data_IF_548900481003
#
_entry.id   IF_548900481003
#
_cell.length_a   1.000
_cell.length_b   1.000
_cell.length_c   1.000
_cell.angle_alpha   90.00
_cell.angle_beta   90.00
_cell.angle_gamma   90.00
#
_symmetry.space_group_name_H-M   'P 1'
#
loop_
_entity.id
_entity.type
_entity.pdbx_description
1 polymer ?
#
# COMPACT_ATOMS: atom_id res chain seq x y z
N UNK A 1 -11.38 12.48 23.94
CA UNK A 1 -11.50 13.98 24.27
C UNK A 1 -12.10 14.70 23.25
N UNK A 2 -13.23 15.42 24.02
CA UNK A 2 -14.05 16.06 23.09
C UNK A 2 -13.28 17.46 22.47
N UNK A 3 -13.33 17.62 21.30
CA UNK A 3 -12.73 18.25 20.65
C UNK A 3 -14.00 19.70 21.23
N UNK A 4 -13.56 20.62 21.69
CA UNK A 4 -14.38 21.74 21.26
C UNK A 4 -13.96 22.23 20.01
N UNK A 5 -14.58 22.41 19.29
CA UNK A 5 -14.30 23.03 17.68
C UNK A 5 -14.37 24.69 18.43
N UNK A 6 -12.80 25.68 18.21
CA UNK A 6 -12.68 26.73 18.58
C UNK A 6 -13.50 27.41 17.69
N UNK A 7 -14.53 28.36 17.64
CA UNK A 7 -15.14 29.09 16.72
C UNK A 7 -14.08 29.95 16.15
N UNK A 8 -13.91 30.06 15.01
CA UNK A 8 -12.81 30.89 14.56
C UNK A 8 -13.01 32.53 14.61
N UNK A 9 -12.16 33.40 14.72
CA UNK A 9 -12.35 34.51 14.50
C UNK A 9 -13.05 34.80 13.63
N UNK A 10 -13.36 36.28 13.56
CA UNK A 10 -14.11 37.12 12.51
C UNK A 10 -13.03 37.16 11.56
N UNK A 11 -11.90 37.30 11.92
CA UNK A 11 -11.01 37.27 11.13
C UNK A 11 -10.93 36.56 10.20
N UNK A 12 -10.69 35.16 11.28
CA UNK A 12 -10.08 33.98 10.30
C UNK A 12 -10.90 33.53 9.03
N UNK A 13 -12.80 33.93 9.46
CA UNK A 13 -13.27 33.75 8.53
C UNK A 13 -13.17 34.35 7.40
N UNK A 14 -13.13 35.76 7.53
CA UNK A 14 -12.71 36.88 6.47
C UNK A 14 -11.55 36.03 5.97
N UNK A 15 -10.42 35.56 6.37
CA UNK A 15 -8.82 35.32 5.49
C UNK A 15 -9.46 34.35 5.38
N UNK A 16 -9.87 33.28 5.27
CA UNK A 16 -10.64 32.17 4.89
C UNK A 16 -11.71 32.38 3.37
N UNK A 17 -12.32 33.47 3.67
CA UNK A 17 -13.13 33.69 2.78
C UNK A 17 -12.27 34.59 1.79
N UNK A 18 -11.62 35.40 2.00
CA UNK A 18 -10.73 35.74 0.52
C UNK A 18 -9.64 34.68 -0.39
N UNK A 19 -9.34 33.53 0.78
CA UNK A 19 -8.63 32.32 -0.05
C UNK A 19 -9.41 31.55 -0.81
N UNK A 20 -10.74 31.43 -0.40
CA UNK A 20 -11.60 30.95 -1.30
C UNK A 20 -12.32 31.51 -2.69
N UNK A 21 -12.26 32.48 -2.54
CA UNK A 21 -12.66 33.12 -3.43
C UNK A 21 -11.45 33.39 -4.53
N UNK A 22 -10.05 33.71 -4.26
CA UNK A 22 -9.56 33.51 -5.17
C UNK A 22 -9.09 32.27 -5.80
N UNK A 23 -9.12 31.34 -4.94
CA UNK A 23 -9.54 29.53 -5.49
C UNK A 23 -9.95 29.26 -6.52
N UNK A 24 -10.97 29.66 -6.00
CA UNK A 24 -12.80 30.00 -7.02
C UNK A 24 -12.74 30.61 -8.11
N UNK A 25 -11.97 31.49 -8.59
CA UNK A 25 -11.83 32.24 -9.59
C UNK A 25 -10.65 31.90 -10.27
N UNK A 26 -10.18 31.05 -9.51
CA UNK A 26 -9.19 30.68 -10.88
C UNK A 26 -9.35 28.78 -11.01
N UNK A 27 -9.84 28.58 -10.32
CA UNK A 27 -10.58 26.81 -10.36
C UNK A 27 -9.72 26.50 -12.35
N UNK A 28 -10.44 27.24 -13.24
CA UNK A 28 -10.12 26.68 -14.53
C UNK A 28 -8.58 26.42 -14.82
N UNK A 29 -8.08 27.15 -14.18
CA UNK A 29 -6.60 27.48 -14.46
C UNK A 29 -5.89 26.71 -13.37
N UNK A 30 -6.07 26.45 -12.48
CA UNK A 30 -5.76 25.48 -11.12
C UNK A 30 -5.61 23.97 -11.72
N UNK A 31 -4.31 23.63 -10.78
CA UNK A 31 -3.84 21.93 -11.29
C UNK A 31 -4.83 21.07 -10.50
N UNK A 32 -5.83 20.20 -11.47
CA UNK A 32 -6.47 19.16 -10.69
C UNK A 32 -7.92 20.10 -9.87
N UNK A 33 -8.15 21.27 -11.00
CA UNK A 33 -9.01 22.09 -10.54
C UNK A 33 -10.99 21.46 -10.95
N UNK A 34 -11.09 20.41 -11.58
CA UNK A 34 -12.26 19.48 -11.47
C UNK A 34 -12.39 18.95 -10.39
N UNK A 35 -10.93 18.29 -9.26
CA UNK A 35 -11.47 17.95 -8.29
C UNK A 35 -11.59 18.43 -7.16
N UNK A 36 -10.93 19.81 -6.91
CA UNK A 36 -11.56 20.73 -6.09
C UNK A 36 -12.28 20.91 -6.51
N UNK A 37 -13.33 21.57 -7.40
CA UNK A 37 -14.50 21.97 -7.29
C UNK A 37 -15.45 21.20 -7.10
N UNK A 38 -15.40 19.79 -7.21
CA UNK A 38 -16.29 18.80 -6.98
C UNK A 38 -16.45 18.61 -5.06
N UNK A 39 -14.64 18.46 -4.78
CA UNK A 39 -14.83 18.60 -3.18
C UNK A 39 -15.26 19.53 -2.68
N UNK A 40 -15.17 21.12 -2.89
CA UNK A 40 -15.66 22.14 -2.50
C UNK A 40 -17.64 22.33 -2.54
N UNK A 41 -17.85 21.57 -3.87
CA UNK A 41 -19.08 21.53 -4.20
C UNK A 41 -19.71 20.12 -3.24
N UNK A 42 -19.14 19.56 -2.93
CA UNK A 42 -19.59 18.42 -1.91
C UNK A 42 -19.89 18.68 -0.71
N UNK A 43 -18.97 19.76 -0.15
CA UNK A 43 -18.62 20.58 1.14
C UNK A 43 -20.29 21.75 1.18
N UNK A 44 -20.66 22.33 0.32
CA UNK A 44 -21.39 22.75 -0.19
C UNK A 44 -22.49 22.48 0.09
N UNK A 45 -23.13 21.31 -0.59
CA UNK A 45 -24.39 20.69 -0.90
C UNK A 45 -24.77 20.18 0.63
N UNK A 46 -23.58 19.42 1.32
CA UNK A 46 -23.75 19.19 2.78
C UNK A 46 -24.07 20.19 3.65
N UNK A 47 -23.90 21.25 3.45
CA UNK A 47 -24.13 22.50 4.17
C UNK A 47 -25.86 22.56 4.55
N UNK A 48 -26.54 22.09 3.52
CA UNK A 48 -27.39 22.73 2.72
C UNK A 48 -28.80 21.92 3.20
N UNK A 49 -28.01 20.16 4.13
CA UNK A 49 -29.05 19.22 4.64
C UNK A 49 -28.94 19.17 5.97
N UNK A 50 -29.60 18.33 6.31
CA UNK A 50 -29.64 18.32 7.84
C UNK A 50 -28.61 17.28 8.44
N UNK A 51 -27.79 17.24 8.06
CA UNK A 51 -26.76 16.49 8.52
C UNK A 51 -26.44 16.75 10.48
N UNK A 52 -26.10 15.76 10.91
CA UNK A 52 -25.54 16.00 12.73
C UNK A 52 -24.15 16.68 13.33
N UNK A 53 -24.05 16.62 13.92
CA UNK A 53 -22.64 17.33 14.17
C UNK A 53 -21.79 16.34 14.00
N UNK A 54 -22.19 15.59 14.60
CA UNK A 54 -21.35 13.75 14.49
C UNK A 54 -20.63 13.66 12.91
N UNK A 55 -21.69 13.68 11.70
CA UNK A 55 -21.21 13.62 10.04
C UNK A 55 -20.10 14.78 10.08
N UNK A 56 -20.20 16.06 10.42
CA UNK A 56 -19.15 17.42 10.39
C UNK A 56 -18.13 16.60 10.99
N UNK A 57 -18.00 16.64 11.77
CA UNK A 57 -16.60 16.12 12.96
C UNK A 57 -15.87 15.04 12.21
N UNK A 58 -16.75 14.03 11.63
CA UNK A 58 -16.68 12.79 10.57
C UNK A 58 -15.88 13.39 9.51
N UNK A 59 -15.89 14.52 8.86
CA UNK A 59 -15.87 15.21 7.13
C UNK A 59 -14.60 15.57 7.80
N UNK A 60 -14.79 16.25 8.58
CA UNK A 60 -13.89 17.70 9.05
C UNK A 60 -12.02 16.89 9.29
N UNK A 61 -12.38 16.00 10.22
CA UNK A 61 -11.29 15.54 10.92
C UNK A 61 -10.62 14.44 9.94
N UNK A 62 -10.94 13.60 8.81
CA UNK A 62 -11.04 12.96 7.63
C UNK A 62 -10.21 13.91 6.70
N UNK A 63 -10.82 14.82 6.40
CA UNK A 63 -10.21 15.67 6.03
C UNK A 63 -8.90 16.47 6.20
N UNK A 64 -8.29 16.48 7.44
CA UNK A 64 -7.57 17.35 8.11
C UNK A 64 -6.44 15.90 8.31
N UNK A 65 -6.81 14.96 8.32
CA UNK A 65 -6.16 13.30 8.71
C UNK A 65 -5.69 13.03 6.94
N UNK A 66 -6.30 13.33 5.95
CA UNK A 66 -5.56 13.14 4.54
C UNK A 66 -4.48 14.41 4.55
N UNK A 67 -4.91 15.48 4.32
CA UNK A 67 -4.31 16.84 4.04
C UNK A 67 -2.87 16.63 4.88
N UNK A 68 -2.99 15.99 5.63
CA UNK A 68 -1.26 16.14 6.93
C UNK A 68 -0.48 14.89 6.10
N UNK A 69 -1.38 13.90 5.66
CA UNK A 69 -0.77 12.48 5.74
C UNK A 69 -0.11 12.72 4.27
N UNK A 70 -0.77 13.73 3.32
CA UNK A 70 -0.80 13.69 1.78
C UNK A 70 0.76 14.60 1.61
N UNK A 71 0.86 15.62 2.89
CA UNK A 71 2.02 16.46 3.19
C UNK A 71 3.50 15.78 3.30
N UNK A 72 2.75 14.69 4.47
CA UNK A 72 3.94 14.44 5.16
C UNK A 72 4.59 13.25 3.43
N UNK A 73 4.24 12.37 3.07
CA UNK A 73 4.15 11.22 2.37
C UNK A 73 4.84 11.74 0.62
N UNK A 74 4.13 12.87 0.28
CA UNK A 74 4.46 13.53 -1.28
C UNK A 74 5.74 13.69 -1.50
N UNK A 75 6.81 14.68 -0.41
CA UNK A 75 8.25 14.22 -0.48
C UNK A 75 8.98 13.01 -1.32
N UNK A 76 8.10 11.72 -0.70
CA UNK A 76 8.48 10.53 -0.58
C UNK A 76 7.38 9.45 -2.05
N UNK A 77 6.76 9.94 -2.65
CA UNK A 77 5.80 9.42 -3.00
C UNK A 77 6.62 8.50 -4.42
N UNK A 78 7.73 8.85 -4.45
CA UNK A 78 8.39 7.66 -5.60
C UNK A 78 9.07 6.78 -5.10
N UNK A 79 9.37 6.75 -3.81
CA UNK A 79 10.51 5.88 -2.63
C UNK A 79 9.91 4.50 -2.54
N UNK A 80 9.96 3.39 -2.79
CA UNK A 80 9.00 2.21 -2.44
C UNK A 80 9.36 1.99 -1.08
N UNK A 81 7.87 1.74 -0.54
CA UNK A 81 7.54 1.45 0.91
C UNK A 81 6.72 -0.20 1.46
N UNK A 82 7.60 -0.48 2.31
CA UNK A 82 7.13 -1.45 3.55
C UNK A 82 6.54 -1.55 4.23
N UNK A 83 5.15 -1.86 4.49
CA UNK A 83 4.64 -2.16 5.74
C UNK A 83 4.73 -2.76 6.83
N UNK A 84 4.97 -2.57 7.72
CA UNK A 84 5.26 -3.75 9.21
C UNK A 84 4.16 -3.73 9.81
N UNK A 85 3.43 -4.83 10.22
CA UNK A 85 2.51 -4.90 11.01
C UNK A 85 3.21 -6.38 12.23
N UNK A 86 2.31 -6.14 13.33
CA UNK A 86 2.95 -7.01 14.33
C UNK A 86 2.30 -7.23 15.52
N UNK A 87 2.81 -7.89 16.28
CA UNK A 87 2.57 -7.50 17.82
C UNK A 87 2.89 -5.99 18.57
N UNK A 88 2.08 -5.68 19.26
CA UNK A 88 2.37 -4.19 19.94
C UNK A 88 3.01 -4.62 21.27
N UNK A 89 3.29 -5.48 21.76
CA UNK A 89 2.82 -6.45 23.26
C UNK A 89 4.57 -7.03 23.06
N UNK A 90 5.61 -7.25 21.97
CA UNK A 90 6.36 -8.40 21.55
C UNK A 90 7.69 -7.52 23.05
N UNK A 91 8.36 -7.80 23.81
CA UNK A 91 9.65 -7.40 24.39
C UNK A 91 10.53 -7.35 23.61
N UNK A 92 11.20 -5.93 23.86
CA UNK A 92 12.37 -5.85 23.27
C UNK A 92 13.92 -6.59 23.05
N UNK A 93 13.42 -7.84 24.22
CA UNK A 93 14.22 -8.73 24.15
C UNK A 93 13.75 -10.22 23.75
N UNK A 94 12.67 -9.82 23.01
CA UNK A 94 12.19 -11.17 22.57
C UNK A 94 12.94 -11.90 21.18
N UNK A 95 13.35 -12.63 20.70
CA UNK A 95 13.39 -12.88 18.89
C UNK A 95 12.95 -12.70 17.85
N UNK A 96 11.82 -12.05 18.55
CA UNK A 96 10.56 -11.60 17.19
C UNK A 96 11.29 -10.37 17.20
N UNK A 97 11.34 -9.78 18.01
CA UNK A 97 12.17 -8.02 17.91
C UNK A 97 12.82 -7.99 17.34
N UNK A 98 13.85 -8.84 17.30
CA UNK A 98 15.23 -8.30 16.95
C UNK A 98 15.11 -8.90 15.16
N UNK A 99 14.17 -10.03 15.15
CA UNK A 99 13.95 -10.38 13.73
C UNK A 99 13.14 -9.20 12.41
N UNK A 100 12.37 -8.47 13.55
CA UNK A 100 11.67 -7.38 13.20
C UNK A 100 12.68 -6.02 12.68
N UNK A 101 13.33 -6.00 13.76
CA UNK A 101 14.92 -4.91 13.61
C UNK A 101 15.65 -5.07 12.35
N UNK A 102 15.94 -6.85 11.69
CA UNK A 102 16.87 -6.81 11.19
C UNK A 102 16.35 -7.19 9.66
N UNK A 103 15.08 -7.53 9.59
CA UNK A 103 14.16 -7.35 8.52
C UNK A 103 14.04 -5.87 8.13
N UNK A 104 14.08 -5.05 9.03
CA UNK A 104 13.72 -3.69 8.55
C UNK A 104 15.25 -2.93 8.36
N UNK A 105 15.99 -3.07 8.99
CA UNK A 105 17.44 -2.72 8.44
C UNK A 105 17.79 -3.23 7.12
N UNK A 106 17.64 -4.78 7.10
CA UNK A 106 17.93 -5.14 5.56
C UNK A 106 16.93 -4.79 4.31
N UNK A 107 15.74 -4.73 4.51
CA UNK A 107 14.63 -4.17 3.24
C UNK A 107 15.09 -2.47 3.04
N UNK A 108 15.68 -1.37 4.35
CA UNK A 108 16.00 -0.39 3.81
C UNK A 108 17.27 -0.32 3.05
N UNK A 109 18.42 -1.02 3.26
CA UNK A 109 19.22 -1.50 2.60
C UNK A 109 19.29 -1.68 0.76
N UNK A 110 17.96 -1.89 1.20
CA UNK A 110 17.75 -2.46 -0.86
C UNK A 110 16.89 -1.37 -1.14
N UNK A 111 16.81 -0.09 -0.93
CA UNK A 111 16.39 1.34 -0.79
C UNK A 111 14.60 1.59 -0.76
N UNK A 112 13.86 0.10 0.10
CA UNK A 112 12.63 0.78 0.64
C UNK A 112 12.72 1.61 1.64
N UNK A 113 11.35 2.38 2.24
CA UNK A 113 11.13 3.14 3.33
C UNK A 113 10.22 2.17 4.08
N UNK A 114 10.22 2.00 5.55
CA UNK A 114 9.14 1.31 6.35
C UNK A 114 8.56 2.46 7.02
N UNK A 115 7.21 1.80 6.87
CA UNK A 115 6.18 2.30 7.21
C UNK A 115 5.41 1.29 8.58
N UNK A 116 5.42 1.60 9.38
CA UNK A 116 4.81 1.06 10.68
C UNK A 116 3.65 2.08 11.26
N UNK A 117 2.64 1.22 12.56
CA UNK A 117 1.77 1.84 13.27
C UNK A 117 2.28 2.93 14.43
N UNK A 118 4.20 3.12 14.44
CA UNK A 118 4.76 3.76 15.84
C UNK A 118 3.77 3.56 16.86
N UNK A 119 3.68 2.25 17.32
CA UNK A 119 3.43 1.84 18.50
C UNK A 119 4.91 0.95 19.02
N UNK A 120 5.00 0.17 20.11
CA UNK A 120 5.95 -0.35 21.07
C UNK A 120 5.33 -1.73 19.90
N UNK A 121 6.74 -3.14 20.64
CA UNK A 121 6.89 -4.50 20.41
C UNK A 121 7.20 -4.11 18.63
N UNK A 122 6.34 -5.15 17.95
CA UNK A 122 7.41 -5.37 16.83
C UNK A 122 7.42 -4.07 15.89
N UNK A 123 6.61 -3.15 15.91
CA UNK A 123 6.49 -1.73 15.10
C UNK A 123 7.45 -1.16 15.65
N UNK A 124 7.60 -0.78 16.68
CA UNK A 124 8.72 0.03 17.23
C UNK A 124 10.58 -0.62 17.00
N UNK A 125 10.10 -1.83 16.70
CA UNK A 125 11.41 -3.16 16.14
C UNK A 125 11.84 -2.62 14.53
N UNK A 126 10.35 -2.44 13.93
CA UNK A 126 10.39 -2.11 12.67
C UNK A 126 10.91 -0.37 12.10
N UNK A 127 10.50 0.60 13.03
CA UNK A 127 11.14 1.75 13.59
C UNK A 127 12.46 2.13 13.55
N UNK A 128 12.89 1.49 14.32
CA UNK A 128 13.95 1.25 14.82
C UNK A 128 15.24 0.61 13.79
N UNK A 129 15.48 -0.66 13.98
CA UNK A 129 15.96 -0.85 12.34
C UNK A 129 15.75 -0.18 11.03
N UNK A 130 14.75 0.57 10.65
CA UNK A 130 14.99 1.35 9.55
C UNK A 130 15.49 2.93 9.79
N UNK A 131 15.56 3.02 10.53
CA UNK A 131 16.78 4.41 10.63
C UNK A 131 15.85 5.95 10.56
N UNK A 132 16.76 6.62 9.17
CA UNK A 132 15.91 7.49 9.05
C UNK A 132 15.36 7.07 7.56
N UNK A 133 14.88 6.01 7.52
CA UNK A 133 14.00 6.20 6.92
C UNK A 133 12.45 5.39 7.03
N UNK A 134 12.39 5.52 8.24
CA UNK A 134 10.87 5.38 9.16
C UNK A 134 10.21 6.47 8.67
N UNK A 135 8.72 5.93 8.78
CA UNK A 135 7.55 6.45 9.28
C UNK A 135 6.47 5.54 10.37
N UNK A 136 5.59 6.80 10.59
CA UNK A 136 4.59 6.11 11.91
C UNK A 136 3.28 6.84 11.64
N UNK A 137 2.36 6.00 11.18
CA UNK A 137 0.81 6.32 11.15
C UNK A 137 -0.09 5.58 12.51
N UNK A 138 0.36 6.46 13.55
CA UNK A 138 -0.34 6.58 14.84
C UNK A 138 -1.67 6.68 15.09
N UNK A 139 -2.59 6.14 15.97
CA UNK A 139 -3.60 6.00 16.13
C UNK A 139 -4.23 6.84 17.67
N UNK A 140 -4.79 8.12 17.88
CA UNK A 140 -5.13 9.25 18.15
C UNK A 140 -6.05 7.48 19.44
N UNK A 141 -5.83 7.23 20.93
CA UNK A 141 -6.72 6.64 21.71
C UNK A 141 -6.74 7.11 22.61
N UNK A 142 -8.27 6.48 23.03
CA UNK A 142 -8.60 7.31 24.75
C UNK A 142 -7.15 6.65 26.41
N UNK A 143 -6.71 6.27 25.32
CA UNK A 143 -5.96 5.69 26.60
C UNK A 143 -4.32 5.56 25.54
N UNK A 144 -3.36 6.71 26.50
CA UNK A 144 -1.69 6.53 25.95
C UNK A 144 -1.28 5.89 25.33
N UNK A 145 -1.15 5.80 23.81
CA UNK A 145 -0.29 5.04 23.03
C UNK A 145 0.69 6.07 22.87
N UNK A 146 1.87 6.29 23.38
CA UNK A 146 2.49 6.75 22.98
C UNK A 146 3.66 6.40 21.70
N UNK A 147 3.91 7.00 20.89
CA UNK A 147 4.74 7.19 19.75
C UNK A 147 6.14 6.47 20.22
N UNK A 148 6.48 5.73 19.54
CA UNK A 148 7.80 5.33 19.67
C UNK A 148 8.82 6.02 19.39
N UNK A 149 9.78 5.99 20.43
CA UNK A 149 10.86 7.33 19.68
C UNK A 149 11.81 7.19 18.59
N UNK A 150 11.29 6.51 17.66
CA UNK A 150 12.11 6.01 16.45
C UNK A 150 11.87 6.82 15.60
N UNK A 151 10.33 7.63 15.10
CA UNK A 151 10.16 8.48 14.01
C UNK A 151 10.11 9.86 14.38
N UNK A 152 10.92 10.76 13.59
CA UNK A 152 10.88 12.13 13.66
C UNK A 152 9.59 12.82 13.57
N UNK A 153 8.91 12.46 14.74
CA UNK A 153 7.67 13.48 15.01
C UNK A 153 7.20 14.11 14.24
N UNK A 154 8.22 15.94 14.20
CA UNK A 154 7.88 16.63 13.17
C UNK A 154 7.44 16.57 11.67
N UNK A 155 7.99 15.72 10.68
CA UNK A 155 7.94 15.00 9.87
C UNK A 155 7.94 14.07 9.01
N UNK A 156 7.53 13.12 10.26
CA UNK A 156 7.40 11.44 9.56
C UNK A 156 6.25 10.71 10.48
N UNK A 157 5.62 11.19 11.15
CA UNK A 157 4.28 10.52 12.32
C UNK A 157 3.40 11.47 11.99
N UNK A 158 2.13 11.07 11.44
CA UNK A 158 0.89 11.54 11.29
C UNK A 158 0.19 10.77 12.56
N UNK A 159 -0.46 11.41 13.44
CA UNK A 159 -1.18 11.02 14.12
C UNK A 159 -2.92 10.90 13.81
N UNK A 160 -3.28 9.96 13.27
CA UNK A 160 -4.80 9.96 13.05
C UNK A 160 -5.58 9.75 13.87
N UNK A 161 -6.74 10.42 13.74
CA UNK A 161 -8.14 9.98 14.48
C UNK A 161 -9.08 9.03 14.26
N UNK A 162 -8.88 8.54 12.61
CA UNK A 162 -9.78 7.26 12.20
C UNK A 162 -9.24 6.45 12.11
N UNK A 163 -10.02 5.07 12.39
CA UNK A 163 -9.41 3.78 12.13
C UNK A 163 -8.93 3.99 10.13
N UNK A 164 -10.43 4.19 9.66
CA UNK A 164 -9.95 4.13 8.04
C UNK A 164 -9.42 5.07 7.61
N UNK A 165 -9.02 6.05 7.67
CA UNK A 165 -8.17 7.02 7.56
C UNK A 165 -6.90 6.41 7.50
N UNK A 166 -6.42 5.97 8.74
CA UNK A 166 -5.10 5.37 8.54
C UNK A 166 -5.18 4.08 8.41
N UNK A 167 -5.99 3.36 7.71
CA UNK A 167 -5.91 2.11 6.79
C UNK A 167 -5.52 2.59 5.66
N UNK A 168 -6.33 3.49 5.27
CA UNK A 168 -6.04 3.99 3.46
C UNK A 168 -4.87 3.82 3.43
N UNK A 169 -4.12 4.87 4.34
CA UNK A 169 -2.61 5.45 4.28
C UNK A 169 -1.62 4.11 4.06
N UNK A 170 -2.43 3.16 5.17
CA UNK A 170 -1.54 1.84 5.24
C UNK A 170 -1.30 1.17 3.67
N UNK A 171 -2.57 1.41 3.03
CA UNK A 171 -2.53 0.36 1.81
C UNK A 171 -2.22 1.43 0.65
N UNK A 172 -2.24 2.45 0.74
CA UNK A 172 -2.23 3.91 -0.29
C UNK A 172 -0.55 3.91 -0.43
N UNK A 173 0.12 3.97 1.06
CA UNK A 173 1.93 4.13 0.46
C UNK A 173 2.11 3.03 0.96
N UNK A 174 2.03 1.74 0.64
CA UNK A 174 2.64 0.27 0.63
C UNK A 174 2.69 -0.10 -0.07
N UNK A 175 4.10 -0.32 -0.59
CA UNK A 175 4.46 -1.01 -2.29
C UNK A 175 4.75 -2.95 -1.50
N UNK A 176 5.16 -3.53 -0.20
CA UNK A 176 4.98 -4.24 0.29
C UNK A 176 4.51 -4.71 1.20
N UNK A 177 4.08 -5.57 2.15
CA UNK A 177 3.89 -6.13 3.48
C UNK A 177 4.91 -6.93 3.77
N UNK A 178 5.16 -6.48 5.50
CA UNK A 178 5.77 -7.87 6.36
C UNK A 178 4.54 -7.65 7.23
N UNK A 179 4.42 -9.38 7.91
CA UNK A 179 3.59 -9.49 9.25
C UNK A 179 4.23 -10.14 10.11
N UNK A 180 4.30 -10.14 10.96
CA UNK A 180 4.95 -10.29 12.35
C UNK A 180 3.98 -11.18 12.83
N UNK A 181 4.10 -11.86 13.88
CA UNK A 181 2.85 -12.70 14.72
C UNK A 181 2.47 -11.50 15.84
N UNK A 182 0.97 -11.53 15.73
CA UNK A 182 0.01 -10.11 16.03
C UNK A 182 -0.82 -10.76 16.98
N UNK A 183 -1.63 -9.66 17.13
CA UNK A 183 -3.13 -9.84 17.55
C UNK A 183 -4.10 -9.34 16.77
N UNK A 184 -5.52 -8.95 17.01
CA UNK A 184 -6.31 -8.39 16.02
C UNK A 184 -6.12 -7.31 15.01
N UNK A 185 -5.31 -6.68 15.59
CA UNK A 185 -4.93 -5.35 14.85
C UNK A 185 -3.77 -5.60 13.35
N UNK A 186 -3.20 -7.05 13.83
CA UNK A 186 -2.26 -7.59 13.17
C UNK A 186 -3.39 -8.31 11.76
N UNK A 187 -4.31 -8.90 12.43
CA UNK A 187 -5.13 -9.88 11.68
C UNK A 187 -6.02 -9.09 10.58
N UNK A 188 -6.12 -7.68 11.59
CA UNK A 188 -7.51 -6.43 10.66
C UNK A 188 -6.52 -5.77 9.30
N UNK A 189 -5.50 -5.37 9.63
CA UNK A 189 -4.42 -4.96 8.55
C UNK A 189 -4.52 -6.17 7.52
N UNK A 190 -4.19 -7.57 7.78
CA UNK A 190 -3.62 -8.18 6.92
C UNK A 190 -4.79 -8.86 6.10
N UNK A 191 -6.32 -9.14 6.59
CA UNK A 191 -7.22 -9.14 5.94
C UNK A 191 -7.98 -8.24 4.76
N UNK A 192 -7.78 -7.22 5.36
CA UNK A 192 -8.01 -5.76 4.40
C UNK A 192 -7.15 -6.10 3.34
N UNK A 193 -5.65 -6.17 3.68
CA UNK A 193 -4.65 -5.99 2.06
C UNK A 193 -5.22 -6.93 1.51
N UNK A 194 -5.63 -8.58 2.08
CA UNK A 194 -5.63 -9.69 1.56
C UNK A 194 -7.39 -9.42 0.63
N UNK A 195 -7.92 -8.87 1.18
CA UNK A 195 -9.31 -8.54 0.14
C UNK A 195 -8.94 -7.54 -0.69
N UNK A 196 -8.43 -6.69 -0.56
CA UNK A 196 -8.09 -6.09 -1.43
C UNK A 196 -7.39 -6.10 -2.62
N UNK A 197 -5.96 -6.97 -2.38
CA UNK A 197 -5.31 -7.89 -3.96
C UNK A 197 -6.40 -8.63 -4.22
N UNK A 198 -7.46 -9.53 -3.77
CA UNK A 198 -7.95 -10.34 -4.16
C UNK A 198 -9.36 -9.93 -4.63
N UNK A 199 -9.79 -8.59 -4.81
CA UNK A 199 -10.43 -8.34 -5.12
C UNK A 199 -9.96 -7.31 -6.57
N UNK A 200 -8.56 -7.25 -6.47
CA UNK A 200 -8.34 -5.98 -7.41
C UNK A 200 -8.65 -4.43 -7.15
N UNK A 201 -8.72 -4.39 -5.57
CA UNK A 201 -9.22 -2.73 -5.29
C UNK A 201 -8.29 -2.25 -5.00
N UNK A 202 -6.65 -2.64 -4.89
CA UNK A 202 -5.41 -2.28 -5.35
C UNK A 202 -4.31 -2.88 -5.80
N UNK A 203 -3.56 -2.04 -6.18
CA UNK A 203 -1.91 -2.86 -7.14
C UNK A 203 -1.78 -4.01 -6.53
N UNK A 204 -1.54 -5.15 -6.99
CA UNK A 204 -0.90 -6.19 -7.11
C UNK A 204 0.35 -5.78 -5.99
N UNK A 205 0.97 -6.30 -4.67
CA UNK A 205 2.19 -6.28 -3.76
C UNK A 205 2.32 -7.24 -3.17
N UNK A 206 3.71 -7.82 -2.99
CA UNK A 206 4.11 -9.09 -1.94
C UNK A 206 3.50 -8.19 -0.87
N UNK A 207 3.22 -10.20 -0.22
CA UNK A 207 3.18 -10.02 1.21
C UNK A 207 3.95 -10.99 1.83
N UNK A 208 5.15 -10.52 2.80
CA UNK A 208 5.27 -11.62 3.59
C UNK A 208 4.87 -12.02 5.08
N UNK A 209 4.66 -12.94 5.57
CA UNK A 209 4.57 -13.75 6.37
C UNK A 209 5.61 -14.20 7.64
N UNK A 210 6.33 -13.37 8.19
CA UNK A 210 7.47 -13.56 8.68
C UNK A 210 7.28 -14.23 9.98
N UNK A 211 7.51 -15.76 10.20
CA UNK A 211 7.38 -16.89 11.36
C UNK A 211 9.00 -16.73 11.96
N UNK A 212 8.50 -16.84 13.17
CA UNK A 212 10.31 -17.21 13.96
C UNK A 212 10.94 -18.41 13.32
N UNK A 213 12.58 -18.36 13.47
CA UNK A 213 13.10 -19.73 13.19
C UNK A 213 12.27 -21.04 14.34
N UNK A 214 11.68 -21.97 13.42
CA UNK A 214 10.57 -22.79 14.27
C UNK A 214 9.50 -22.73 15.00
N UNK A 215 9.32 -21.66 14.29
CA UNK A 215 8.18 -20.92 14.93
C UNK A 215 6.68 -21.87 14.12
N UNK A 216 5.24 -21.68 14.20
CA UNK A 216 4.31 -22.10 13.85
C UNK A 216 3.12 -20.99 13.70
N UNK A 217 3.33 -19.97 14.08
CA UNK A 217 2.05 -19.05 13.87
C UNK A 217 1.44 -19.41 12.93
N UNK A 218 2.80 -18.56 11.56
CA UNK A 218 1.38 -18.42 10.55
C UNK A 218 1.36 -19.52 9.63
N UNK A 219 1.64 -21.08 9.91
CA UNK A 219 1.80 -21.79 9.79
C UNK A 219 0.70 -22.88 10.30
N UNK A 220 -0.05 -22.27 11.63
CA UNK A 220 -1.10 -22.89 12.18
C UNK A 220 -2.15 -21.73 11.09
N UNK A 221 -1.92 -20.42 10.53
CA UNK A 221 -3.24 -19.50 10.54
C UNK A 221 -3.40 -19.83 9.00
N UNK A 222 -2.35 -20.82 8.42
CA UNK A 222 -2.42 -20.90 6.98
C UNK A 222 -3.31 -22.50 6.80
N UNK A 223 -3.09 -23.11 8.07
CA UNK A 223 -4.03 -24.65 8.36
C UNK A 223 -5.12 -24.33 8.01
N UNK A 224 -5.28 -22.99 8.66
CA UNK A 224 -7.12 -22.44 8.85
C UNK A 224 -7.87 -21.80 7.75
N UNK A 225 -6.56 -21.13 6.85
CA UNK A 225 -7.01 -20.83 5.68
C UNK A 225 -7.07 -21.82 4.83
N UNK A 226 -6.54 -23.34 5.11
CA UNK A 226 -6.33 -24.08 3.89
C UNK A 226 -8.18 -25.21 4.07
N UNK A 227 -7.99 -25.40 5.67
CA UNK A 227 -9.16 -26.07 6.21
C UNK A 227 -10.17 -25.86 6.15
N UNK A 228 -10.34 -23.96 6.75
CA UNK A 228 -11.56 -23.92 7.10
C UNK A 228 -12.05 -22.78 5.74
N UNK A 229 -11.25 -22.05 5.37
CA UNK A 229 -11.79 -20.71 3.56
C UNK A 229 -11.39 -21.90 2.39
N UNK A 230 -10.37 -22.72 2.36
CA UNK A 230 -10.47 -23.23 0.78
C UNK A 230 -11.27 -24.72 0.79
N UNK A 231 -11.23 -25.59 1.60
CA UNK A 231 -11.93 -26.93 1.57
C UNK A 231 -13.38 -26.56 1.62
N UNK A 232 -14.07 -25.09 2.36
CA UNK A 232 -15.31 -25.05 2.36
C UNK A 232 -15.77 -24.06 1.60
N UNK A 233 -14.62 -23.74 0.50
CA UNK A 233 -15.44 -22.56 -1.18
C UNK A 233 -15.19 -21.51 -0.45
N UNK A 234 -15.27 -20.96 0.16
CA UNK A 234 -15.19 -19.50 0.70
C UNK A 234 -14.26 -18.70 0.09
N UNK A 235 -12.90 -19.27 -0.59
CA UNK A 235 -12.05 -18.31 -1.19
C UNK A 235 -11.36 -19.66 -1.92
N UNK A 236 -10.48 -18.94 -3.09
CA UNK A 236 -9.93 -20.38 -4.19
C UNK A 236 -8.09 -20.67 -3.67
N UNK A 237 -7.86 -21.53 -4.21
CA UNK A 237 -7.03 -22.09 -3.42
C UNK A 237 -5.28 -21.23 -4.04
N UNK A 238 -5.64 -20.94 -5.36
CA UNK A 238 -4.58 -19.64 -5.92
C UNK A 238 -4.71 -18.38 -5.26
N UNK A 239 -5.65 -17.91 -3.95
CA UNK A 239 -5.50 -17.03 -2.98
C UNK A 239 -4.32 -16.99 -2.26
N UNK A 240 -3.89 -18.29 -1.65
CA UNK A 240 -2.30 -18.88 -1.16
C UNK A 240 -1.46 -17.90 -1.89
N UNK A 241 -1.53 -17.92 -3.28
CA UNK A 241 0.12 -17.40 -3.60
C UNK A 241 -0.26 -15.52 -3.81
N UNK A 242 -1.03 -14.91 -2.78
CA UNK A 242 -1.13 -13.71 -2.30
C UNK A 242 0.24 -13.14 -1.48
N UNK A 243 0.47 -14.11 -0.48
CA UNK A 243 1.26 -14.41 0.52
C UNK A 243 2.53 -15.33 0.72
N UNK A 244 3.62 -15.03 1.45
CA UNK A 244 4.81 -15.79 1.58
C UNK A 244 5.08 -16.09 2.80
N UNK A 245 4.95 -17.19 3.23
CA UNK A 245 5.52 -17.45 4.74
C UNK A 245 6.90 -18.11 4.98
N UNK A 246 7.70 -17.36 5.46
CA UNK A 246 9.25 -17.72 5.95
C UNK A 246 9.38 -17.37 7.03
N UNK A 247 10.49 -18.02 7.66
CA UNK A 247 11.33 -17.77 8.78
C UNK A 247 12.40 -17.12 8.54
N UNK A 248 13.06 -16.65 7.26
CA UNK A 248 14.67 -16.54 6.64
C UNK A 248 14.25 -15.31 6.16
N UNK A 249 14.71 -13.76 6.65
CA UNK A 249 14.67 -12.82 6.45
C UNK A 249 15.16 -12.00 4.92
N UNK A 250 16.54 -13.13 4.97
CA UNK A 250 16.86 -12.61 3.23
C UNK A 250 15.90 -13.41 2.13
N UNK A 251 14.85 -13.88 2.29
CA UNK A 251 14.06 -14.82 1.57
C UNK A 251 13.57 -13.87 1.11
N UNK A 252 12.69 -13.57 3.04
CA UNK A 252 11.72 -12.27 3.26
C UNK A 252 12.07 -10.73 1.95
N UNK A 253 12.97 -10.42 1.97
CA UNK A 253 13.50 -9.21 1.72
C UNK A 253 13.90 -9.88 0.30
N UNK A 254 14.63 -10.74 -0.32
CA UNK A 254 14.78 -10.95 -1.64
C UNK A 254 13.45 -11.33 -2.30
N UNK A 255 11.93 -11.94 -1.79
CA UNK A 255 10.59 -11.72 -2.32
C UNK A 255 10.37 -10.65 -2.55
N UNK A 256 10.50 -9.67 -1.88
CA UNK A 256 9.57 -8.30 -1.92
C UNK A 256 10.77 -7.56 -3.21
N UNK A 257 11.96 -7.88 -3.10
CA UNK A 257 12.97 -6.69 -3.51
C UNK A 257 12.63 -7.21 -5.27
N UNK A 258 12.29 -8.85 -5.67
CA UNK A 258 12.35 -9.31 -7.07
C UNK A 258 11.19 -9.20 -7.62
N UNK A 259 10.43 -8.82 -6.53
CA UNK A 259 8.93 -8.72 -7.45
C UNK A 259 9.05 -7.32 -8.11
N UNK A 260 9.45 -6.24 -7.93
CA UNK A 260 9.93 -5.18 -8.68
C UNK A 260 10.78 -5.60 -9.64
N UNK A 261 11.91 -6.58 -10.27
CA UNK A 261 12.72 -6.05 -11.38
C UNK A 261 12.43 -6.56 -11.72
N UNK A 262 11.68 -6.89 -12.95
CA UNK A 262 10.76 -6.77 -14.34
C UNK A 262 9.65 -6.57 -14.39
N UNK A 263 8.64 -6.74 -13.19
CA UNK A 263 7.16 -6.25 -13.14
C UNK A 263 7.54 -4.61 -12.41
N UNK A 264 6.73 -3.86 -13.29
CA UNK A 264 6.94 -2.34 -13.21
C UNK A 264 5.37 -2.09 -12.11
N UNK A 265 4.80 -1.83 -12.79
CA UNK A 265 3.00 -1.62 -12.39
C UNK A 265 2.16 -2.15 -13.57
N UNK A 266 0.94 -1.96 -13.07
CA UNK A 266 0.06 -2.22 -13.84
C UNK A 266 -1.67 -1.65 -13.91
N UNK A 267 -2.45 -1.32 -14.81
CA UNK A 267 -3.57 -0.63 -14.82
C UNK A 267 -4.49 -0.78 -15.84
N UNK A 268 -5.82 -0.51 -16.02
CA UNK A 268 -6.96 -1.05 -16.34
C UNK A 268 -6.92 0.41 -18.04
N UNK A 269 -6.97 -0.12 -19.12
CA UNK A 269 -7.20 1.01 -19.82
C UNK A 269 -8.36 -0.05 -20.82
N UNK A 270 -9.72 0.64 -21.23
CA UNK A 270 -10.79 -0.01 -21.02
C UNK A 270 -10.98 -1.58 -20.29
N UNK A 271 -10.99 -2.38 -21.82
CA UNK A 271 -11.03 -3.52 -21.04
C UNK A 271 -10.03 -4.83 -21.27
N UNK A 272 -8.57 -3.92 -21.67
CA UNK A 272 -7.19 -3.93 -21.42
C UNK A 272 -7.01 -4.26 -20.19
N UNK A 273 -6.08 -5.03 -19.97
CA UNK A 273 -5.21 -5.11 -18.18
C UNK A 273 -3.47 -5.05 -19.14
N UNK A 274 -3.01 -4.08 -18.64
CA UNK A 274 -2.01 -3.18 -18.68
C UNK A 274 -0.99 -3.80 -18.04
N UNK A 275 0.06 -4.80 -18.04
CA UNK A 275 1.25 -4.24 -17.29
C UNK A 275 2.27 -3.98 -17.85
N UNK A 276 3.27 -3.09 -17.10
CA UNK A 276 4.58 -2.32 -17.31
C UNK A 276 5.33 -3.28 -16.99
N UNK A 277 6.74 -3.09 -17.57
CA UNK A 277 7.64 -3.80 -17.78
C UNK A 277 9.41 -2.62 -17.13
N UNK A 278 10.47 -3.27 -16.49
CA UNK A 278 11.25 -2.21 -16.40
C UNK A 278 12.24 -2.78 -17.46
N UNK A 279 11.62 -3.80 -18.40
CA UNK A 279 12.72 -4.56 -19.14
C UNK A 279 12.14 -5.44 -19.74
N UNK A 280 12.18 -6.03 -21.52
CA UNK A 280 11.19 -6.64 -22.33
C UNK A 280 12.03 -7.98 -21.60
N UNK A 281 10.50 -8.85 -22.15
CA UNK A 281 10.72 -10.27 -22.03
C UNK A 281 11.09 -10.83 -23.40
N UNK A 282 11.87 -11.88 -23.17
CA UNK A 282 12.07 -12.86 -24.41
C UNK A 282 10.61 -13.71 -25.36
N UNK A 283 11.36 -13.47 -26.04
CA UNK A 283 9.93 -14.58 -27.12
C UNK A 283 9.76 -15.86 -26.35
N UNK A 284 10.83 -17.06 -25.80
CA UNK A 284 10.55 -17.82 -25.20
C UNK A 284 9.94 -17.40 -23.83
N UNK A 285 10.32 -16.78 -23.13
CA UNK A 285 9.61 -16.42 -21.91
C UNK A 285 7.94 -15.80 -22.12
N UNK A 286 7.74 -15.08 -23.36
CA UNK A 286 6.55 -15.02 -23.20
C UNK A 286 5.33 -16.20 -23.96
N UNK A 287 5.58 -16.99 -24.43
CA UNK A 287 5.20 -18.16 -24.86
C UNK A 287 5.09 -19.21 -23.58
N UNK A 288 6.25 -19.03 -22.59
CA UNK A 288 5.89 -19.73 -21.42
C UNK A 288 4.98 -19.19 -20.55
N UNK A 289 4.88 -17.51 -20.53
CA UNK A 289 3.38 -16.90 -19.86
C UNK A 289 1.69 -17.30 -20.59
N UNK A 290 2.19 -17.69 -21.79
CA UNK A 290 1.05 -17.62 -22.67
C UNK A 290 0.18 -19.02 -22.31
N UNK A 291 1.33 -20.05 -22.44
CA UNK A 291 1.08 -21.33 -21.88
C UNK A 291 0.36 -21.96 -20.66
N UNK A 292 1.05 -21.07 -19.32
CA UNK A 292 1.00 -21.33 -18.13
C UNK A 292 -0.46 -20.35 -17.56
N UNK A 293 -0.50 -19.47 -18.17
CA UNK A 293 -2.18 -18.40 -17.79
C UNK A 293 -3.28 -17.79 -18.91
N UNK A 294 -3.23 -18.69 -19.75
CA UNK A 294 -4.29 -19.10 -20.63
C UNK A 294 -5.44 -19.03 -19.73
N UNK A 295 -5.83 -19.72 -18.82
CA UNK A 295 -6.77 -20.15 -17.82
C UNK A 295 -7.56 -18.48 -17.38
N UNK A 296 -6.56 -17.72 -17.06
CA UNK A 296 -7.07 -16.17 -16.85
C UNK A 296 -7.83 -15.26 -17.93
N UNK A 297 -7.77 -15.58 -18.84
CA UNK A 297 -7.68 -14.75 -19.88
C UNK A 297 -9.13 -14.99 -20.81
N UNK A 298 -10.15 -13.92 -20.82
CA UNK A 298 -11.52 -13.74 -21.25
C UNK A 298 -11.30 -14.17 -22.99
N UNK A 299 -10.45 -13.89 -23.71
CA UNK A 299 -9.88 -13.80 -25.31
C UNK A 299 -8.90 -13.62 -25.34
N UNK A 300 -8.42 -14.38 -26.46
CA UNK A 300 -6.89 -13.67 -26.90
C UNK A 300 -5.85 -14.28 -26.08
N UNK A 301 -4.58 -13.70 -25.98
CA UNK A 301 -3.55 -14.59 -24.99
C UNK A 301 -2.87 -13.02 -25.11
N UNK A 302 -1.27 -13.46 -24.06
CA UNK A 302 -0.39 -12.00 -23.57
C UNK A 302 0.26 -11.60 -25.00
N UNK A 303 0.24 -10.09 -24.87
CA UNK A 303 0.84 -10.15 -26.00
C UNK A 303 1.93 -8.17 -25.63
N UNK A 304 2.76 -8.39 -26.71
CA UNK A 304 3.77 -7.15 -26.16
C UNK A 304 2.79 -5.83 -26.80
N UNK A 305 2.65 -4.69 -26.07
CA UNK A 305 2.34 -3.25 -26.45
C UNK A 305 3.11 -2.33 -26.48
N UNK A 306 3.18 -1.42 -27.20
CA UNK A 306 3.07 0.06 -26.84
C UNK A 306 2.79 1.03 -25.84
N UNK A 307 2.93 2.09 -25.46
CA UNK A 307 1.76 3.04 -24.98
C UNK A 307 0.95 3.35 -25.35
N UNK A 308 -0.03 3.16 -24.90
CA UNK A 308 -2.12 3.12 -25.41
C UNK A 308 -2.33 4.69 -25.62
N UNK A 309 -3.09 5.52 -26.36
CA UNK A 309 -3.29 6.67 -26.25
C UNK A 309 -3.90 7.16 -25.19
N UNK A 310 -4.39 6.59 -24.03
CA UNK A 310 -5.02 7.10 -23.16
C UNK A 310 -3.87 6.71 -21.78
N UNK A 311 -2.29 6.71 -22.55
CA UNK A 311 -1.27 6.78 -21.09
C UNK A 311 -0.68 7.81 -21.90
N UNK A 312 -0.89 8.84 -22.58
CA UNK A 312 -0.57 10.18 -23.12
C UNK A 312 0.22 11.17 -22.14
N UNK A 313 -0.76 11.10 -20.71
CA UNK A 313 -0.36 11.98 -19.57
C UNK A 313 0.96 11.16 -18.78
N UNK A 314 1.18 10.41 -18.94
CA UNK A 314 2.05 9.66 -18.14
C UNK A 314 3.73 9.76 -19.02
N UNK A 315 3.99 10.64 -18.93
CA UNK A 315 5.26 10.93 -19.98
C UNK A 315 6.32 10.17 -19.29
N UNK A 316 6.23 10.25 -18.42
CA UNK A 316 7.30 9.32 -16.90
C UNK A 316 7.91 8.31 -17.52
N UNK A 317 6.89 7.26 -18.34
CA UNK A 317 6.44 5.88 -18.12
C UNK A 317 6.19 5.36 -19.44
N UNK A 318 6.06 6.39 -20.23
CA UNK A 318 5.47 6.37 -21.84
C UNK A 318 6.68 5.03 -22.24
N UNK A 319 7.82 5.23 -21.79
CA UNK A 319 8.75 4.47 -22.97
C UNK A 319 8.68 2.92 -22.37
N UNK A 320 8.44 2.99 -21.21
CA UNK A 320 8.37 1.25 -20.85
C UNK A 320 7.69 -0.14 -21.52
N UNK A 321 8.63 -1.00 -21.59
CA UNK A 321 7.66 -2.18 -22.15
C UNK A 321 6.17 -2.39 -21.27
N UNK A 322 5.34 -3.14 -22.04
CA UNK A 322 4.08 -3.69 -21.78
C UNK A 322 3.85 -4.65 -22.42
N UNK A 323 3.19 -5.48 -21.35
CA UNK A 323 1.90 -6.48 -21.95
C UNK A 323 0.77 -6.61 -21.65
N UNK A 324 -0.22 -6.89 -22.55
CA UNK A 324 -1.87 -6.40 -22.84
C UNK A 324 -2.35 -7.64 -22.40
N UNK A 325 -3.14 -7.99 -21.81
CA UNK A 325 -4.27 -8.92 -22.13
C UNK A 325 -5.51 -8.77 -22.00
N UNK A 326 -6.75 -9.36 -21.79
CA UNK A 326 -7.65 -9.24 -21.67
C UNK A 326 -8.27 -10.15 -20.10
N UNK A 327 -7.68 -9.53 -18.92
CA UNK A 327 -7.63 -10.32 -17.97
C UNK A 327 -9.47 -11.16 -17.78
N UNK A 328 -9.78 -11.97 -16.63
CA UNK A 328 -11.09 -12.13 -16.07
C UNK A 328 -11.51 -11.50 -15.09
N UNK A 329 -10.80 -10.50 -14.45
CA UNK A 329 -11.03 -9.64 -13.47
C UNK A 329 -11.52 -10.28 -12.16
N UNK A 330 -10.71 -11.67 -12.05
CA UNK A 330 -11.60 -12.67 -10.76
C UNK A 330 -10.40 -13.48 -10.52
N UNK A 331 -9.61 -13.78 -11.14
CA UNK A 331 -8.52 -14.46 -10.73
C UNK A 331 -7.05 -14.13 -10.09
N UNK A 332 -7.28 -13.01 -9.36
CA UNK A 332 -6.06 -12.26 -8.46
C UNK A 332 -4.99 -12.45 -7.82
N UNK A 333 -5.15 -14.34 -7.45
CA UNK A 333 -4.00 -15.08 -6.88
C UNK A 333 -3.50 -15.63 -7.88
N UNK A 334 -3.82 -16.12 -9.06
CA UNK A 334 -3.17 -16.01 -10.43
C UNK A 334 -2.57 -15.29 -10.78
N UNK A 335 -2.96 -14.24 -10.85
CA UNK A 335 -2.12 -13.07 -11.43
C UNK A 335 -0.78 -12.56 -10.56
N UNK A 336 -1.03 -12.66 -9.25
CA UNK A 336 0.09 -12.35 -8.54
C UNK A 336 1.18 -13.83 -8.63
N UNK A 337 0.77 -14.92 -9.21
CA UNK A 337 1.68 -16.22 -9.60
C UNK A 337 2.42 -15.59 -11.31
N UNK A 338 1.47 -14.85 -11.83
CA UNK A 338 1.58 -14.36 -12.78
C UNK A 338 3.23 -13.56 -12.84
N UNK A 339 2.39 -12.09 -12.22
CA UNK A 339 4.04 -11.14 -11.73
C UNK A 339 5.25 -12.26 -11.33
N UNK A 340 4.91 -13.15 -10.68
CA UNK A 340 6.51 -14.31 -9.58
C UNK A 340 6.83 -14.31 -11.18
N UNK A 341 5.91 -15.12 -12.48
CA UNK A 341 6.50 -15.92 -13.87
C UNK A 341 7.25 -14.52 -14.38
N UNK A 342 6.65 -13.26 -14.26
CA UNK A 342 7.08 -12.13 -15.56
C UNK A 342 8.36 -11.89 -14.62
N UNK A 343 8.98 -11.98 -13.15
CA UNK A 343 10.18 -11.42 -12.84
C UNK A 343 11.29 -12.59 -12.97
N UNK A 344 10.36 -13.77 -13.26
CA UNK A 344 11.30 -14.95 -13.67
C UNK A 344 12.13 -15.20 -14.38
N UNK A 345 13.08 -14.19 -14.78
CA UNK A 345 14.20 -14.18 -16.00
C UNK A 345 15.52 -15.16 -15.71
N UNK A 346 15.62 -16.14 -16.30
CA UNK A 346 16.70 -16.78 -15.95
C UNK A 346 18.05 -16.46 -15.94
N UNK A 347 18.84 -15.11 -15.71
CA UNK A 347 19.57 -14.05 -15.44
C UNK A 347 19.81 -12.98 -14.86
N UNK A 348 19.39 -13.10 -13.55
CA UNK A 348 19.43 -11.84 -12.87
C UNK A 348 20.44 -11.80 -11.82
N UNK A 349 21.34 -10.77 -12.07
CA UNK A 349 22.53 -10.15 -11.84
C UNK A 349 21.65 -8.80 -11.33
N UNK A 350 21.40 -8.78 -9.91
CA UNK A 350 20.64 -7.43 -9.27
C UNK A 350 21.51 -6.27 -9.54
N UNK A 351 20.72 -5.65 -9.62
CA UNK A 351 19.80 -4.64 -9.31
C UNK A 351 19.01 -3.61 -9.62
N UNK A 352 17.74 -2.75 -9.31
CA UNK A 352 17.22 -1.86 -8.93
C UNK A 352 15.81 -1.83 -8.74
N UNK A 353 15.64 -1.12 -7.04
CA UNK A 353 14.55 -1.53 -6.74
C UNK A 353 14.08 0.70 -6.98
N UNK A 354 13.53 0.78 -8.11
CA UNK A 354 13.20 2.06 -8.58
C UNK A 354 11.47 1.80 -8.11
N UNK A 355 10.67 3.22 -7.64
CA UNK A 355 9.40 2.97 -7.46
C UNK A 355 8.89 3.22 -8.88
N UNK A 356 7.72 2.81 -9.08
CA UNK A 356 7.34 2.70 -10.74
C UNK A 356 6.53 4.05 -10.72
N UNK A 357 6.97 4.88 -9.98
CA UNK A 357 6.54 6.68 -10.58
C UNK A 357 8.35 7.59 -10.35
N UNK A 358 9.20 6.51 -10.25
CA UNK A 358 10.42 7.43 -9.84
C UNK A 358 11.52 8.14 -11.09
N UNK A 359 11.62 9.07 -10.86
CA UNK A 359 12.02 9.77 -11.99
C UNK A 359 13.42 9.63 -12.42
#
# INVERSE_FOLDING_TARGET
>A
MMFMAIIPSTSDIKALAEDLHKLVDNLESTEHGELIYSALKAITQLSQTDAERLDWKILAGSLQDMQKAIAMFYPYRFKRKVSIFGSARTHADAPEYRQAYDFAEQITQRGFMVVTGAGGGIMAAGNEGSGENSFGLNISLPFEQTSNGFVPEDSRLVKFRYFFTRKLYFVKESDAIALFPGGFGTQDEFFECLTLCQTGRTTPRPMVLMDKKGGDYWNQWDIFVQEQLIARGLIVKEDRSLYKITDDIDEACQYISSFYSVYHSCRWVGDLFVIRLNFEITDEHLDRLNDNFSDILIKGKIERSQSLPKEANEQHIIDLPRLIMHFNQHSFGRLQELITAINDTCDSGNPIVCHPEQR
#
